data_IF_184123933386
#
_entry.id   IF_184123933386
#
_cell.length_a   1.000
_cell.length_b   1.000
_cell.length_c   1.000
_cell.angle_alpha   90.00
_cell.angle_beta   90.00
_cell.angle_gamma   90.00
#
_symmetry.space_group_name_H-M   'P 1'
#
loop_
_entity.id
_entity.type
_entity.pdbx_description
1 polymer ?
#
# COMPACT_ATOMS: atom_id res chain seq x y z
N UNK A 1 -54.07 10.04 38.69
CA UNK A 1 -54.42 8.53 38.44
C UNK A 1 -54.18 8.45 36.72
N UNK A 2 -53.18 7.25 36.81
CA UNK A 2 -53.37 6.78 35.72
C UNK A 2 -53.66 6.65 34.04
N UNK A 3 -52.77 7.29 33.18
CA UNK A 3 -52.05 5.77 32.57
C UNK A 3 -52.42 4.65 31.19
N UNK A 4 -52.00 5.45 30.35
CA UNK A 4 -52.59 4.41 29.17
C UNK A 4 -52.90 3.08 28.83
N UNK A 5 -53.20 2.14 27.85
CA UNK A 5 -51.95 2.20 26.42
C UNK A 5 -52.81 2.67 25.16
N UNK A 6 -52.41 3.23 24.62
CA UNK A 6 -51.41 2.70 23.42
C UNK A 6 -51.88 1.42 22.52
N UNK A 7 -52.50 1.53 21.50
CA UNK A 7 -52.54 0.33 20.50
C UNK A 7 -51.24 -0.07 20.10
N UNK A 8 -50.71 -1.62 20.39
CA UNK A 8 -49.67 -2.43 19.62
C UNK A 8 -49.06 -1.78 18.77
N UNK A 9 -48.25 -1.04 18.02
CA UNK A 9 -47.52 -1.13 16.79
C UNK A 9 -46.92 -2.56 17.12
N UNK A 10 -47.69 -3.53 15.83
CA UNK A 10 -47.16 -5.00 15.71
C UNK A 10 -45.37 -4.81 15.11
N UNK A 11 -44.70 -5.63 16.08
CA UNK A 11 -43.09 -5.81 15.67
C UNK A 11 -42.98 -5.69 13.89
N UNK A 12 -42.14 -4.52 13.72
CA UNK A 12 -41.81 -5.00 12.60
C UNK A 12 -39.81 -6.04 12.67
N UNK A 13 -40.45 -7.03 12.11
CA UNK A 13 -38.98 -7.78 11.58
C UNK A 13 -37.92 -7.34 10.76
N UNK A 14 -36.61 -6.84 11.17
CA UNK A 14 -35.67 -6.02 10.80
C UNK A 14 -35.49 -6.52 9.30
N UNK A 15 -36.21 -5.90 8.41
CA UNK A 15 -36.08 -5.73 6.94
C UNK A 15 -34.50 -5.62 6.52
N UNK A 16 -34.20 -6.04 6.10
CA UNK A 16 -33.10 -5.68 5.14
C UNK A 16 -33.17 -5.16 3.94
N UNK A 17 -32.68 -3.84 3.88
CA UNK A 17 -33.51 -2.68 2.97
C UNK A 17 -32.78 -3.31 1.67
N UNK A 18 -33.21 -3.39 0.92
CA UNK A 18 -33.04 -3.40 -0.58
C UNK A 18 -32.76 -2.12 -0.88
N UNK A 19 -31.84 -1.50 -1.53
CA UNK A 19 -31.43 -0.53 -2.46
C UNK A 19 -31.48 -0.06 -3.64
N UNK A 20 -32.56 1.15 -4.19
CA UNK A 20 -32.12 1.44 -5.39
C UNK A 20 -31.16 1.97 -5.98
N UNK A 21 -30.39 2.53 -7.20
CA UNK A 21 -29.08 2.63 -7.67
C UNK A 21 -29.35 4.05 -6.94
N UNK A 22 -30.27 4.73 -6.98
CA UNK A 22 -29.92 6.14 -6.36
C UNK A 22 -29.32 5.98 -4.62
N UNK A 23 -30.34 5.09 -4.10
CA UNK A 23 -30.05 5.17 -2.81
C UNK A 23 -28.79 4.70 -2.53
N UNK A 24 -28.24 3.86 -3.58
CA UNK A 24 -26.67 3.44 -2.94
C UNK A 24 -25.43 4.25 -3.40
N UNK A 25 -25.80 5.31 -4.33
CA UNK A 25 -24.97 6.47 -4.74
C UNK A 25 -24.99 7.45 -3.95
N UNK A 26 -25.92 7.38 -3.29
CA UNK A 26 -26.23 8.37 -1.84
C UNK A 26 -25.55 8.05 -0.50
N UNK A 27 -25.80 6.72 -0.60
CA UNK A 27 -25.05 5.55 0.77
C UNK A 27 -23.55 5.88 0.58
N UNK A 28 -23.41 5.71 -0.76
CA UNK A 28 -21.55 5.49 -1.04
C UNK A 28 -20.95 7.15 -0.70
N UNK A 29 -22.25 8.28 -1.33
CA UNK A 29 -21.10 9.61 -1.18
C UNK A 29 -21.46 10.23 0.18
N UNK A 30 -22.25 10.01 1.30
CA UNK A 30 -22.70 10.24 2.09
C UNK A 30 -21.52 9.69 3.47
N UNK A 31 -20.53 8.74 2.88
CA UNK A 31 -19.56 7.99 3.69
C UNK A 31 -17.84 8.16 3.07
N UNK A 32 -18.35 8.43 1.65
CA UNK A 32 -16.98 9.17 1.19
C UNK A 32 -15.84 9.69 1.77
N UNK A 33 -16.40 11.00 2.47
CA UNK A 33 -15.53 12.15 3.55
C UNK A 33 -16.46 12.57 4.88
N UNK A 34 -15.51 12.33 5.87
CA UNK A 34 -15.71 13.09 7.26
C UNK A 34 -15.65 14.26 6.90
N UNK A 35 -16.08 15.44 7.41
CA UNK A 35 -15.71 16.74 7.35
C UNK A 35 -14.33 16.79 8.33
N UNK A 36 -13.29 17.22 7.85
CA UNK A 36 -12.00 17.49 9.12
C UNK A 36 -11.03 18.32 8.77
N UNK A 37 -10.43 19.68 9.31
CA UNK A 37 -8.75 19.87 9.10
C UNK A 37 -8.07 18.98 9.14
N UNK A 38 -6.68 18.82 8.21
CA UNK A 38 -5.54 18.38 8.84
C UNK A 38 -4.88 18.47 10.00
N UNK A 39 -4.81 17.16 10.82
CA UNK A 39 -3.72 17.32 11.87
C UNK A 39 -4.15 15.67 12.80
N UNK A 40 -4.85 14.57 12.06
CA UNK A 40 -4.39 13.36 12.16
C UNK A 40 -3.99 12.39 11.45
N UNK A 41 -2.80 12.05 11.55
CA UNK A 41 -2.18 10.98 10.70
C UNK A 41 -2.54 9.05 10.97
N UNK A 42 -3.27 8.81 10.12
CA UNK A 42 -2.96 7.28 10.57
C UNK A 42 -2.49 6.69 9.35
N UNK A 43 -1.52 5.52 9.94
CA UNK A 43 -0.89 4.38 9.20
C UNK A 43 -1.24 3.01 9.44
N UNK A 44 -0.58 2.77 8.05
CA UNK A 44 -1.07 1.33 8.16
C UNK A 44 -0.04 0.39 7.13
N UNK A 45 0.75 -0.61 7.63
CA UNK A 45 1.97 -1.21 7.13
C UNK A 45 1.61 -3.15 7.17
N UNK A 46 1.75 -3.14 5.60
CA UNK A 46 1.44 -4.38 5.20
C UNK A 46 2.82 -5.33 5.70
N UNK A 47 2.16 -6.71 7.04
CA UNK A 47 3.35 -7.45 6.01
C UNK A 47 3.67 -8.82 5.94
N UNK A 48 4.05 -8.91 4.76
CA UNK A 48 4.40 -9.96 4.00
C UNK A 48 5.16 -11.35 4.65
N UNK A 49 4.49 -12.25 5.07
CA UNK A 49 5.00 -13.47 5.96
C UNK A 49 4.99 -14.93 4.68
N UNK A 50 6.05 -15.49 5.45
CA UNK A 50 6.17 -16.88 4.71
C UNK A 50 6.58 -18.05 5.97
N UNK A 51 5.99 -19.18 6.30
CA UNK A 51 5.04 -19.39 5.40
C UNK A 51 3.52 -18.75 5.25
N UNK A 52 2.94 -19.25 4.50
CA UNK A 52 1.60 -18.94 3.65
C UNK A 52 0.50 -19.23 5.39
N UNK A 53 1.05 -18.92 6.16
CA UNK A 53 -0.25 -19.49 7.70
C UNK A 53 0.07 -18.30 8.82
N UNK A 54 -0.64 -17.42 8.10
CA UNK A 54 -0.63 -16.47 9.07
C UNK A 54 -1.92 -16.84 9.73
N UNK A 55 -1.82 -16.30 11.33
CA UNK A 55 -2.85 -16.80 12.04
C UNK A 55 -3.98 -16.36 11.91
N UNK A 56 -5.64 -16.61 11.47
CA UNK A 56 -6.18 -15.95 11.49
C UNK A 56 -6.84 -15.12 12.63
N UNK A 57 -7.60 -13.97 12.36
CA UNK A 57 -8.55 -13.37 13.02
C UNK A 57 -7.91 -11.66 13.10
N UNK A 58 -8.29 -10.45 13.94
CA UNK A 58 -8.13 -9.62 14.31
C UNK A 58 -8.26 -9.37 15.98
N UNK A 59 -6.55 -8.71 16.12
CA UNK A 59 -5.67 -8.76 17.46
C UNK A 59 -5.28 -7.46 17.83
N UNK A 60 -5.65 -7.08 19.01
CA UNK A 60 -5.68 -5.93 19.73
C UNK A 60 -4.02 -5.53 20.04
N UNK A 61 -3.32 -4.49 19.51
CA UNK A 61 -2.26 -4.14 20.18
C UNK A 61 -2.29 -2.98 20.99
N UNK A 62 -1.13 -2.52 21.22
CA UNK A 62 -1.00 -1.43 22.25
C UNK A 62 -1.48 -0.34 22.01
N UNK A 63 -1.83 0.28 20.61
CA UNK A 63 -2.56 1.43 20.07
C UNK A 63 -3.04 0.96 18.97
N UNK A 64 -2.96 -0.26 18.18
CA UNK A 64 -3.73 -0.30 17.01
C UNK A 64 -4.48 -1.69 17.14
N UNK A 65 -4.18 -2.36 15.98
CA UNK A 65 -4.59 -3.91 15.22
C UNK A 65 -3.69 -4.25 14.40
N UNK A 66 -3.70 -5.90 14.85
CA UNK A 66 -3.04 -6.76 13.90
C UNK A 66 -3.83 -7.40 12.95
N UNK A 67 -4.65 -6.92 12.13
CA UNK A 67 -5.69 -8.05 10.98
C UNK A 67 -4.91 -8.68 10.52
N UNK A 68 -5.17 -10.11 9.88
CA UNK A 68 -5.10 -10.95 8.94
C UNK A 68 -6.16 -10.54 7.86
N UNK A 69 -5.07 -10.08 6.59
CA UNK A 69 -5.71 -9.65 5.31
C UNK A 69 -5.87 -11.52 4.20
N UNK A 70 -4.89 -11.91 4.50
CA UNK A 70 -4.49 -13.40 3.64
C UNK A 70 -3.97 -14.05 4.79
N UNK A 71 -3.41 -15.81 4.00
CA UNK A 71 -2.69 -16.25 4.88
C UNK A 71 -1.14 -16.02 4.78
N UNK A 72 -0.66 -15.36 4.26
CA UNK A 72 0.22 -14.22 3.97
C UNK A 72 0.49 -13.07 3.81
N UNK A 73 -0.53 -12.25 4.63
CA UNK A 73 -0.71 -10.99 4.85
C UNK A 73 -0.87 -10.82 6.22
N UNK A 74 -0.56 -9.91 6.90
CA UNK A 74 -1.13 -9.22 8.13
C UNK A 74 -0.57 -7.94 8.15
N UNK A 75 -1.63 -7.07 8.28
CA UNK A 75 -1.57 -5.45 8.37
C UNK A 75 -1.85 -4.95 9.87
N UNK A 76 -1.10 -4.45 10.34
CA UNK A 76 -0.60 -3.66 11.21
C UNK A 76 -1.04 -2.08 11.14
N UNK A 77 -2.18 -2.21 11.66
CA UNK A 77 -3.25 -0.40 11.75
C UNK A 77 -2.90 0.09 12.57
N UNK A 78 -2.51 1.48 12.76
CA UNK A 78 -2.63 2.33 14.00
C UNK A 78 -3.90 3.07 14.07
N UNK A 79 -4.21 3.94 15.21
CA UNK A 79 -5.51 4.54 15.40
C UNK A 79 -5.10 6.16 14.64
N UNK A 80 -5.87 6.83 14.27
CA UNK A 80 -5.68 7.98 13.73
C UNK A 80 -4.87 9.16 15.02
N UNK A 81 -3.90 9.17 14.87
CA UNK A 81 -3.05 10.32 15.95
C UNK A 81 -2.93 11.80 15.62
N UNK A 82 -2.67 12.65 16.47
CA UNK A 82 -2.72 13.67 16.35
C UNK A 82 -1.37 14.18 15.93
N UNK A 83 -1.30 14.10 14.72
CA UNK A 83 0.05 15.08 14.40
C UNK A 83 1.06 13.89 13.72
N UNK A 84 2.19 13.66 12.57
CA UNK A 84 2.89 12.40 12.41
C UNK A 84 3.73 11.77 13.32
N UNK A 85 4.23 12.47 14.24
CA UNK A 85 5.41 12.28 15.28
C UNK A 85 4.44 11.07 16.42
N UNK A 86 3.58 11.62 16.32
CA UNK A 86 2.63 10.69 17.40
C UNK A 86 2.24 9.36 16.97
N UNK A 87 1.69 9.67 15.60
CA UNK A 87 1.46 8.34 14.56
C UNK A 87 2.56 7.53 13.96
N UNK A 88 3.96 8.27 13.65
CA UNK A 88 5.10 7.47 13.73
C UNK A 88 5.33 6.36 15.11
N UNK A 89 5.52 7.46 15.97
CA UNK A 89 5.88 6.50 17.63
C UNK A 89 4.52 5.03 17.85
N UNK A 90 3.50 5.62 18.07
CA UNK A 90 2.39 4.50 17.90
C UNK A 90 2.61 3.52 16.93
N UNK A 91 2.49 3.49 15.42
CA UNK A 91 3.21 2.43 14.50
C UNK A 91 4.15 1.97 15.01
N UNK A 92 5.70 2.07 15.52
CA UNK A 92 6.64 1.75 15.68
C UNK A 92 6.84 0.80 17.09
N UNK A 93 5.70 0.90 18.25
CA UNK A 93 5.09 0.48 18.83
C UNK A 93 4.61 -0.81 18.45
N UNK A 94 3.58 -0.63 17.65
CA UNK A 94 2.89 -1.41 17.59
C UNK A 94 3.49 -2.83 16.55
N UNK A 95 4.24 -2.50 15.50
CA UNK A 95 5.32 -2.97 14.77
C UNK A 95 6.35 -3.75 15.73
N UNK A 96 6.66 -3.20 16.78
CA UNK A 96 7.72 -4.10 17.27
C UNK A 96 6.91 -4.95 18.20
N UNK A 97 5.70 -4.82 18.66
CA UNK A 97 5.31 -6.02 19.27
C UNK A 97 4.09 -7.14 17.86
N UNK A 98 3.88 -6.55 16.82
CA UNK A 98 4.06 -7.30 15.98
C UNK A 98 4.75 -8.48 15.73
N UNK A 99 6.01 -8.16 15.61
CA UNK A 99 7.34 -9.09 15.38
C UNK A 99 7.09 -9.81 16.50
N UNK A 100 7.24 -9.68 17.40
CA UNK A 100 6.88 -11.06 19.16
C UNK A 100 5.98 -11.76 18.20
N UNK A 101 4.75 -11.60 17.63
CA UNK A 101 3.62 -12.47 17.63
C UNK A 101 4.13 -13.11 15.83
N UNK A 102 4.69 -12.61 14.94
CA UNK A 102 5.56 -13.42 13.94
C UNK A 102 6.53 -14.13 14.12
N UNK A 103 7.46 -14.17 15.22
CA UNK A 103 8.21 -14.96 15.95
C UNK A 103 7.43 -16.09 16.59
N UNK A 104 6.86 -15.66 17.56
CA UNK A 104 5.92 -17.07 18.08
C UNK A 104 5.25 -17.70 16.85
N UNK A 105 4.75 -17.46 15.75
CA UNK A 105 4.13 -18.41 14.66
C UNK A 105 5.20 -19.19 14.21
N UNK A 106 6.44 -18.72 14.32
CA UNK A 106 7.86 -19.13 13.41
C UNK A 106 7.80 -18.94 11.76
N UNK A 107 6.87 -17.42 11.77
CA UNK A 107 6.78 -16.53 10.28
C UNK A 107 8.08 -15.72 10.26
N UNK A 108 8.93 -15.66 8.98
CA UNK A 108 9.29 -14.35 8.13
C UNK A 108 8.31 -13.75 7.43
N UNK A 109 9.14 -12.27 7.88
CA UNK A 109 8.78 -11.07 7.42
C UNK A 109 9.55 -11.03 5.92
N UNK A 110 8.89 -11.11 5.00
CA UNK A 110 9.61 -10.84 3.42
C UNK A 110 9.83 -9.69 3.27
N UNK A 111 10.98 -9.30 2.89
CA UNK A 111 11.27 -8.26 2.41
C UNK A 111 10.84 -6.87 0.86
N UNK A 112 10.20 -7.91 0.40
CA UNK A 112 9.58 -7.69 -0.73
C UNK A 112 7.97 -8.32 -1.46
N UNK A 113 7.51 -8.12 -2.37
CA UNK A 113 6.69 -9.06 -2.52
C UNK A 113 6.26 -9.98 -2.99
N UNK A 114 5.85 -11.13 -2.71
CA UNK A 114 5.83 -12.75 -3.08
C UNK A 114 6.23 -12.61 -4.19
N UNK A 115 7.59 -13.63 -4.70
CA UNK A 115 7.10 -14.20 -6.04
C UNK A 115 6.56 -15.02 -7.16
N UNK A 116 5.43 -15.22 -6.59
CA UNK A 116 4.27 -15.91 -7.04
C UNK A 116 3.81 -15.15 -7.73
N UNK A 117 3.46 -13.99 -7.89
CA UNK A 117 2.16 -12.73 -8.32
C UNK A 117 3.02 -12.45 -9.66
N UNK A 118 2.25 -12.37 -11.21
CA UNK A 118 2.77 -11.56 -12.15
C UNK A 118 1.95 -10.42 -12.21
N UNK A 119 2.40 -9.54 -12.94
CA UNK A 119 1.91 -8.04 -12.98
C UNK A 119 0.53 -8.05 -13.70
N UNK A 120 -0.02 -9.31 -14.49
CA UNK A 120 -0.95 -9.38 -15.01
C UNK A 120 -1.92 -10.35 -14.57
N UNK A 121 -1.65 -10.59 -13.30
CA UNK A 121 -2.15 -11.42 -12.59
C UNK A 121 -3.69 -11.27 -11.94
N UNK A 122 -4.27 -11.85 -11.41
CA UNK A 122 -5.80 -11.80 -10.99
C UNK A 122 -6.03 -10.45 -10.24
N UNK A 123 -6.78 -10.05 -10.09
CA UNK A 123 -6.88 -8.56 -8.75
C UNK A 123 -6.88 -8.79 -7.79
N UNK A 124 -7.57 -10.07 -7.08
CA UNK A 124 -6.74 -10.59 -5.64
C UNK A 124 -5.62 -10.64 -5.28
N UNK A 125 -4.56 -10.43 -6.34
CA UNK A 125 -3.40 -10.95 -5.69
C UNK A 125 -2.79 -9.69 -5.25
N UNK A 126 -3.20 -8.65 -5.17
CA UNK A 126 -2.93 -7.35 -4.31
C UNK A 126 -3.28 -7.36 -2.96
N UNK A 127 -4.07 -8.43 -2.62
CA UNK A 127 -4.41 -8.83 -1.35
C UNK A 127 -3.99 -9.91 -0.64
N UNK A 128 -3.37 -10.53 -1.64
CA UNK A 128 -2.87 -12.20 -1.15
C UNK A 128 -1.29 -12.36 -1.14
N UNK A 129 -0.47 -11.77 -2.02
CA UNK A 129 0.83 -12.08 -2.37
C UNK A 129 1.78 -10.58 -2.20
N UNK A 130 0.54 -8.74 -1.77
CA UNK A 130 1.99 -8.00 -1.69
C UNK A 130 2.10 -7.17 -0.58
N UNK A 131 2.79 -6.52 -0.32
CA UNK A 131 2.56 -5.41 0.97
C UNK A 131 3.13 -4.10 0.44
N UNK A 132 2.36 -3.03 1.38
CA UNK A 132 2.40 -1.63 1.14
C UNK A 132 2.50 -0.91 2.56
N UNK A 133 2.22 0.25 2.46
CA UNK A 133 2.23 1.29 3.50
C UNK A 133 1.01 2.02 3.19
N UNK A 134 -0.17 2.43 3.86
CA UNK A 134 -1.04 3.53 3.79
C UNK A 134 -1.06 4.38 4.64
N UNK A 135 -1.10 5.58 4.19
CA UNK A 135 -1.56 6.52 4.92
C UNK A 135 -2.91 7.08 4.98
N UNK A 136 -3.92 7.25 6.40
CA UNK A 136 -5.18 8.22 6.23
C UNK A 136 -4.49 9.12 6.53
N UNK A 137 -5.42 10.49 6.09
CA UNK A 137 -5.17 11.61 6.72
C UNK A 137 -6.69 12.77 6.64
N UNK A 138 -6.79 13.39 7.37
CA UNK A 138 -8.33 14.18 7.13
C UNK A 138 -8.69 14.36 5.65
N UNK A 139 -9.93 14.50 5.13
CA UNK A 139 -10.12 14.85 3.79
C UNK A 139 -9.99 16.63 3.61
N UNK A 140 -10.43 17.07 4.56
CA UNK A 140 -10.27 18.80 4.39
C UNK A 140 -11.95 18.84 4.39
N UNK A 141 -12.15 20.57 4.67
CA UNK A 141 -13.29 21.08 4.37
C UNK A 141 -13.90 21.16 2.98
N UNK A 142 -15.17 21.38 2.78
CA UNK A 142 -16.10 21.76 1.57
C UNK A 142 -15.69 23.14 1.29
N UNK A 143 -14.62 23.61 1.18
CA UNK A 143 -13.90 25.11 0.97
C UNK A 143 -13.10 24.83 -0.03
N UNK A 144 -12.70 26.39 -0.13
CA UNK A 144 -12.02 26.14 -1.55
C UNK A 144 -10.46 26.64 -1.44
N UNK A 145 -10.04 26.50 -0.12
CA UNK A 145 -8.53 26.68 0.50
C UNK A 145 -7.81 25.74 -0.15
N UNK A 146 -6.73 25.98 0.45
CA UNK A 146 -5.17 25.06 -0.10
C UNK A 146 -5.34 23.50 0.49
N UNK A 147 -5.99 23.60 1.96
CA UNK A 147 -6.76 22.06 2.67
C UNK A 147 -8.34 21.81 2.55
N UNK A 148 -8.73 22.73 1.30
CA UNK A 148 -10.22 22.07 1.10
C UNK A 148 -9.77 20.92 0.56
N UNK A 149 -11.51 19.92 0.26
CA UNK A 149 -11.91 18.28 0.19
C UNK A 149 -11.10 18.55 -1.32
N UNK A 150 -11.39 18.90 -2.14
CA UNK A 150 -11.13 19.38 -3.48
C UNK A 150 -9.89 19.29 -3.94
N UNK A 151 -9.67 20.48 -3.66
CA UNK A 151 -7.93 20.34 -3.61
C UNK A 151 -6.77 19.41 -3.37
N UNK A 152 -7.00 18.81 -2.30
CA UNK A 152 -6.70 17.52 -1.39
C UNK A 152 -6.96 16.00 -2.29
N UNK A 153 -8.26 16.00 -2.76
CA UNK A 153 -8.39 14.94 -3.65
C UNK A 153 -7.85 15.21 -4.62
N UNK A 154 -7.64 15.95 -5.48
CA UNK A 154 -6.96 16.58 -7.13
C UNK A 154 -5.44 16.00 -6.77
N UNK A 155 -4.65 16.68 -5.85
CA UNK A 155 -3.34 16.63 -5.33
C UNK A 155 -3.13 15.20 -5.02
N UNK A 156 -4.02 14.49 -4.25
CA UNK A 156 -4.16 13.51 -3.78
C UNK A 156 -3.62 12.29 -5.22
N UNK A 157 -4.25 12.06 -5.97
CA UNK A 157 -4.25 11.77 -7.37
C UNK A 157 -2.75 12.37 -8.50
N UNK A 158 -2.45 13.39 -8.78
CA UNK A 158 -1.64 13.76 -9.01
C UNK A 158 -0.18 13.30 -8.43
N UNK A 159 -0.20 13.36 -6.84
CA UNK A 159 0.60 13.29 -6.22
C UNK A 159 1.50 11.27 -6.02
N UNK A 160 0.17 10.69 -6.24
CA UNK A 160 -0.14 8.99 -6.34
C UNK A 160 1.27 8.39 -6.58
N UNK A 161 1.37 8.69 -8.00
CA UNK A 161 2.50 8.23 -8.98
C UNK A 161 4.10 8.93 -8.91
N UNK A 162 3.96 9.64 -8.59
CA UNK A 162 5.25 10.19 -7.79
C UNK A 162 5.52 9.44 -6.53
N UNK A 163 4.69 9.07 -5.32
CA UNK A 163 5.10 8.25 -4.23
C UNK A 163 5.10 7.05 -4.69
N UNK A 164 4.57 6.42 -5.85
CA UNK A 164 4.70 4.94 -6.57
C UNK A 164 6.10 5.00 -6.49
N UNK A 165 6.18 5.60 -7.68
CA UNK A 165 7.86 5.78 -8.17
C UNK A 165 9.09 6.19 -7.29
N UNK A 166 8.84 6.58 -6.51
CA UNK A 166 9.82 7.25 -5.68
C UNK A 166 9.72 5.70 -4.36
N UNK A 167 8.68 5.37 -3.86
CA UNK A 167 8.91 4.27 -2.99
C UNK A 167 8.58 2.50 -3.77
N UNK A 168 8.88 2.95 -4.93
CA UNK A 168 9.00 1.26 -5.52
C UNK A 168 10.00 0.53 -4.89
N UNK A 169 9.04 -1.24 -4.42
CA UNK A 169 10.52 -1.58 -3.64
C UNK A 169 9.98 -3.68 -3.79
N UNK A 170 9.13 -3.89 -5.20
CA UNK A 170 8.68 -5.13 -5.27
C UNK A 170 9.15 -5.52 -6.59
N UNK A 171 10.38 -5.51 -7.25
CA UNK A 171 11.07 -5.89 -8.56
C UNK A 171 10.98 -7.48 -8.92
N UNK A 172 10.93 -8.32 -8.39
CA UNK A 172 11.12 -9.73 -8.35
C UNK A 172 9.93 -10.17 -8.50
N UNK A 173 10.28 -11.74 -9.02
CA UNK A 173 9.22 -12.81 -9.22
C UNK A 173 9.32 -13.98 -9.39
N UNK A 174 9.89 -14.94 -8.50
CA UNK A 174 9.94 -16.34 -7.68
C UNK A 174 11.70 -16.22 -7.74
N UNK A 175 12.55 -14.90 -7.44
CA UNK A 175 13.50 -14.67 -7.30
C UNK A 175 14.28 -13.87 -8.56
N UNK A 176 13.09 -13.74 -9.70
CA UNK A 176 14.20 -13.30 -10.82
C UNK A 176 13.21 -11.55 -11.05
N UNK A 177 13.85 -10.99 -12.11
CA UNK A 177 13.16 -9.63 -12.31
C UNK A 177 12.28 -9.86 -12.98
N UNK A 178 10.86 -8.95 -12.31
CA UNK A 178 9.77 -9.38 -13.09
C UNK A 178 9.42 -8.15 -14.57
N UNK A 179 10.44 -7.29 -14.85
CA UNK A 179 10.64 -6.57 -15.86
C UNK A 179 9.45 -4.78 -15.13
N UNK A 180 9.48 -5.10 -13.78
CA UNK A 180 8.81 -4.09 -13.11
C UNK A 180 9.35 -3.43 -11.98
N UNK A 181 9.70 -2.05 -11.51
CA UNK A 181 10.31 -1.55 -10.14
C UNK A 181 9.11 -1.93 -8.96
N UNK A 182 7.54 -1.84 -9.37
CA UNK A 182 6.78 -2.25 -8.35
C UNK A 182 5.60 -3.34 -9.12
N UNK A 183 5.53 -4.57 -8.91
CA UNK A 183 4.96 -5.48 -8.84
C UNK A 183 3.55 -5.25 -8.40
N UNK A 184 4.08 -5.05 -7.47
CA UNK A 184 2.49 -4.27 -6.42
C UNK A 184 1.35 -3.23 -7.12
N UNK A 185 2.50 -2.69 -7.48
CA UNK A 185 1.25 -0.81 -8.44
C UNK A 185 1.16 -1.47 -9.92
N UNK A 186 1.82 -1.97 -10.36
CA UNK A 186 1.61 -2.95 -11.74
C UNK A 186 -0.13 -3.74 -11.90
N UNK A 187 0.06 -3.93 -10.73
CA UNK A 187 -1.18 -4.78 -10.43
C UNK A 187 -2.74 -3.86 -10.40
N UNK A 188 -2.65 -2.73 -10.09
CA UNK A 188 -3.25 -1.49 -9.60
C UNK A 188 -3.72 -0.74 -10.77
N UNK A 189 -2.99 -0.23 -11.56
CA UNK A 189 -2.73 0.54 -12.72
C UNK A 189 -3.79 0.64 -13.27
N UNK A 190 -4.81 0.12 -13.43
CA UNK A 190 -6.42 0.65 -13.93
C UNK A 190 -7.10 0.43 -13.05
N UNK A 191 -7.14 0.51 -11.96
CA UNK A 191 -7.68 0.82 -10.59
C UNK A 191 -7.92 2.02 -10.13
N UNK A 192 -7.48 2.71 -11.19
CA UNK A 192 -7.14 4.48 -10.29
C UNK A 192 -8.37 5.21 -10.75
N UNK A 193 -8.63 5.68 -9.48
CA UNK A 193 -10.15 6.37 -9.56
C UNK A 193 -9.66 7.61 -10.40
N UNK A 194 -10.47 8.34 -11.38
CA UNK A 194 -9.93 9.46 -12.04
C UNK A 194 -11.26 10.55 -11.39
N UNK A 195 -9.70 11.47 -10.87
CA UNK A 195 -10.48 12.60 -10.24
C UNK A 195 -11.44 13.44 -11.37
N UNK A 196 -12.92 13.70 -11.45
CA UNK A 196 -13.58 14.68 -12.34
C UNK A 196 -13.13 15.81 -11.90
N UNK A 197 -13.54 16.53 -12.66
CA UNK A 197 -14.06 18.03 -12.63
C UNK A 197 -15.07 18.27 -11.70
N UNK A 198 -15.93 17.20 -11.23
CA UNK A 198 -17.22 17.58 -10.50
C UNK A 198 -16.53 17.64 -8.72
N UNK A 199 -17.37 16.89 -7.59
CA UNK A 199 -17.59 16.42 -6.67
C UNK A 199 -16.30 15.53 -6.49
N UNK A 200 -15.39 15.46 -5.28
CA UNK A 200 -15.11 14.09 -4.81
C UNK A 200 -15.66 13.18 -4.52
N UNK A 201 -16.89 13.63 -3.85
CA UNK A 201 -17.73 12.12 -3.97
C UNK A 201 -18.56 11.86 -5.16
N UNK A 202 -18.69 12.49 -6.06
CA UNK A 202 -19.37 11.73 -7.07
C UNK A 202 -18.30 10.90 -8.16
N UNK A 203 -17.22 11.00 -7.66
CA UNK A 203 -15.63 11.05 -8.37
C UNK A 203 -15.96 9.26 -7.79
N UNK A 204 -15.75 9.51 -6.57
CA UNK A 204 -15.61 8.19 -6.03
C UNK A 204 -16.59 7.33 -5.93
N UNK A 205 -18.14 8.03 -5.88
CA UNK A 205 -19.27 6.94 -6.10
C UNK A 205 -19.47 6.30 -7.25
N UNK A 206 -19.04 7.24 -8.35
CA UNK A 206 -19.03 6.52 -9.74
C UNK A 206 -17.84 5.61 -9.61
N UNK A 207 -16.78 5.84 -9.07
CA UNK A 207 -15.87 4.05 -9.08
C UNK A 207 -16.50 3.24 -8.67
N UNK A 208 -16.90 3.23 -7.29
CA UNK A 208 -17.68 2.42 -6.60
C UNK A 208 -18.44 1.39 -7.23
N UNK A 209 -19.19 2.48 -7.92
CA UNK A 209 -20.58 1.82 -8.53
C UNK A 209 -20.41 1.09 -9.45
N UNK A 210 -19.33 1.03 -10.58
CA UNK A 210 -18.65 1.17 -11.49
C UNK A 210 -17.52 0.02 -11.97
N UNK A 211 -17.15 -0.30 -10.36
CA UNK A 211 -16.07 -1.33 -10.36
C UNK A 211 -16.36 -2.71 -9.81
N UNK A 212 -16.30 -3.50 -10.55
CA UNK A 212 -16.87 -4.88 -10.66
C UNK A 212 -16.09 -5.34 -9.15
N UNK A 213 -16.79 -6.26 -8.32
CA UNK A 213 -16.58 -6.60 -7.40
C UNK A 213 -15.61 -8.28 -7.32
N UNK A 214 -15.56 -9.50 -6.32
CA UNK A 214 -14.46 -10.55 -6.34
C UNK A 214 -15.73 -11.49 -7.41
N UNK A 215 -17.21 -10.85 -7.75
CA UNK A 215 -17.76 -11.59 -8.36
C UNK A 215 -17.95 -11.28 -9.89
N UNK A 216 -16.90 -10.31 -10.14
CA UNK A 216 -16.35 -9.82 -11.44
C UNK A 216 -17.85 -9.11 -12.28
N UNK A 217 -19.14 -8.62 -11.42
CA UNK A 217 -20.19 -7.92 -11.64
C UNK A 217 -19.76 -6.11 -10.73
N UNK A 218 -20.52 -5.59 -11.38
CA UNK A 218 -20.57 -4.15 -10.65
C UNK A 218 -21.54 -4.06 -9.76
N UNK A 219 -21.99 -3.53 -8.50
CA UNK A 219 -23.00 -3.17 -8.08
C UNK A 219 -24.49 -2.58 -9.26
N UNK A 220 -23.26 -1.36 -10.02
CA UNK A 220 -24.65 -0.64 -10.79
C UNK A 220 -25.23 -1.89 -11.79
N UNK A 221 -24.75 -2.82 -12.62
CA UNK A 221 -24.98 -3.50 -13.28
C UNK A 221 -25.68 -4.72 -12.25
N UNK A 222 -25.59 -4.78 -10.82
CA UNK A 222 -26.47 -5.94 -10.43
C UNK A 222 -27.65 -5.12 -10.15
N UNK A 223 -27.86 -4.36 -9.93
CA UNK A 223 -28.79 -3.34 -9.52
C UNK A 223 -29.86 -3.37 -11.02
N UNK A 224 -29.55 -3.07 -12.26
CA UNK A 224 -30.03 -2.77 -13.49
C UNK A 224 -30.44 -4.05 -13.53
N UNK A 225 -30.15 -5.48 -13.52
CA UNK A 225 -30.29 -6.58 -13.48
C UNK A 225 -31.55 -7.44 -12.98
N UNK A 226 -31.82 -6.20 -11.94
CA UNK A 226 -33.11 -6.43 -11.14
C UNK A 226 -32.35 -7.40 -9.44
N UNK A 227 -31.11 -7.48 -9.34
CA UNK A 227 -30.60 -7.81 -7.96
C UNK A 227 -30.52 -7.21 -7.16
N UNK A 228 -30.30 -7.84 -5.73
CA UNK A 228 -30.62 -7.36 -4.50
C UNK A 228 -29.41 -6.90 -4.11
N UNK A 229 -29.01 -5.48 -3.85
CA UNK A 229 -28.09 -4.99 -2.72
C UNK A 229 -28.64 -4.43 -1.62
N UNK A 230 -27.56 -4.28 -0.80
CA UNK A 230 -27.64 -4.05 0.61
C UNK A 230 -26.62 -3.13 0.95
N UNK A 231 -27.21 -2.70 1.86
CA UNK A 231 -25.77 -1.58 2.74
C UNK A 231 -24.98 -2.22 3.24
N UNK A 232 -24.91 -3.69 3.54
CA UNK A 232 -23.92 -4.37 3.71
C UNK A 232 -23.01 -5.13 2.87
N UNK A 233 -24.12 -5.21 1.93
CA UNK A 233 -23.25 -5.50 0.23
C UNK A 233 -22.15 -4.29 0.09
N UNK A 234 -22.67 -3.35 0.00
CA UNK A 234 -21.83 -2.10 -0.46
C UNK A 234 -20.74 -1.89 0.61
N UNK A 235 -20.89 -1.74 1.84
CA UNK A 235 -19.89 -1.54 2.73
C UNK A 235 -18.59 -2.73 2.35
N UNK A 236 -19.37 -4.02 1.88
CA UNK A 236 -18.26 -4.74 1.81
C UNK A 236 -17.23 -5.00 0.48
N UNK A 237 -17.99 -4.46 -0.30
CA UNK A 237 -17.86 -4.01 -1.73
C UNK A 237 -16.90 -2.47 -1.85
N UNK A 238 -17.15 -1.46 -0.68
CA UNK A 238 -16.30 -0.82 -0.68
C UNK A 238 -14.70 -1.60 -0.22
N UNK A 239 -14.90 -1.68 1.02
CA UNK A 239 -14.08 -2.30 1.68
C UNK A 239 -13.06 -3.55 0.90
N UNK A 240 -13.39 -4.36 0.10
CA UNK A 240 -12.47 -4.92 -1.11
C UNK A 240 -11.91 -4.25 -1.96
N UNK A 241 -12.54 -2.80 -2.35
CA UNK A 241 -11.68 -2.22 -3.32
C UNK A 241 -9.95 -1.77 -3.00
N UNK A 242 -9.24 -1.90 -3.97
CA UNK A 242 -8.06 -1.19 -3.43
C UNK A 242 -7.30 -0.22 -4.61
N UNK A 243 -8.45 1.07 -4.77
CA UNK A 243 -7.68 1.66 -5.48
C UNK A 243 -6.37 2.47 -4.91
N UNK A 244 -5.48 2.94 -5.67
CA UNK A 244 -4.00 3.80 -5.00
C UNK A 244 -4.85 5.02 -3.94
N UNK A 245 -5.40 5.86 -4.29
CA UNK A 245 -6.10 6.68 -3.41
C UNK A 245 -7.52 6.31 -3.34
N UNK A 246 -8.16 6.45 -2.14
CA UNK A 246 -9.50 6.26 -1.70
C UNK A 246 -10.22 7.50 -0.79
N UNK A 247 -11.57 7.13 -0.93
CA UNK A 247 -12.48 7.83 -0.18
C UNK A 247 -13.35 6.68 0.89
N UNK A 248 -12.79 6.51 2.09
CA UNK A 248 -12.66 5.86 3.47
C UNK A 248 -13.25 6.55 4.51
N UNK A 249 -14.47 7.15 4.38
CA UNK A 249 -14.19 8.12 5.38
C UNK A 249 -13.40 9.32 5.59
N UNK A 250 -12.40 9.15 5.40
CA UNK A 250 -10.71 9.84 5.18
C UNK A 250 -10.48 9.63 3.92
N UNK A 251 -9.06 10.60 3.64
CA UNK A 251 -8.67 10.31 2.20
C UNK A 251 -7.17 9.55 2.66
N UNK A 252 -7.54 8.40 1.90
CA UNK A 252 -6.86 7.33 1.83
C UNK A 252 -5.23 7.36 0.80
N UNK A 253 -4.26 7.39 0.98
CA UNK A 253 -3.36 6.76 0.28
C UNK A 253 -2.29 5.79 0.38
N UNK A 254 -2.50 4.74 -0.82
CA UNK A 254 -2.15 3.53 -0.50
C UNK A 254 -0.94 2.88 -1.53
N UNK A 255 -0.17 4.12 -2.01
CA UNK A 255 1.12 4.36 -2.95
C UNK A 255 2.77 3.69 -2.75
N UNK A 256 2.77 3.51 -1.57
CA UNK A 256 4.10 3.22 -1.39
C UNK A 256 4.11 1.69 -1.21
N UNK A 257 5.41 1.03 -1.69
CA UNK A 257 5.57 -0.47 -1.33
C UNK A 257 6.24 -0.55 0.30
N UNK A 258 6.19 -1.83 0.32
CA UNK A 258 6.76 -2.09 1.63
C UNK A 258 8.23 -1.94 1.86
N UNK A 259 8.72 -1.17 2.55
CA UNK A 259 10.13 -0.78 2.69
C UNK A 259 10.84 -0.99 3.79
N UNK A 260 12.47 -1.76 3.63
CA UNK A 260 12.89 -2.17 4.67
C UNK A 260 13.06 -1.78 5.68
N UNK A 261 12.82 -2.98 6.89
CA UNK A 261 13.19 -2.14 8.25
C UNK A 261 12.52 -1.18 8.99
N UNK A 262 13.05 0.13 9.68
CA UNK A 262 12.58 1.44 9.57
C UNK A 262 12.34 1.88 8.67
N UNK A 263 12.38 1.85 7.51
CA UNK A 263 11.96 2.59 6.04
C UNK A 263 10.71 3.32 5.59
N UNK A 264 9.77 2.22 6.30
CA UNK A 264 8.47 3.02 6.02
C UNK A 264 7.89 4.26 6.73
N UNK A 265 8.93 4.61 7.68
CA UNK A 265 8.56 6.00 8.14
C UNK A 265 8.11 7.22 7.26
N UNK A 266 9.37 6.96 6.20
CA UNK A 266 9.79 7.65 5.06
C UNK A 266 8.68 8.27 4.29
N UNK A 267 8.03 6.95 3.91
CA UNK A 267 6.85 7.09 2.64
C UNK A 267 5.36 7.77 3.91
N UNK A 268 5.32 7.71 5.05
CA UNK A 268 4.56 8.03 5.73
C UNK A 268 4.92 9.49 5.84
N UNK A 269 6.23 9.96 6.57
CA UNK A 269 6.11 11.20 6.11
C UNK A 269 5.91 11.84 5.69
N UNK A 270 6.48 11.41 4.16
CA UNK A 270 6.80 12.46 3.53
C UNK A 270 5.13 12.65 2.56
N UNK A 271 4.38 11.50 2.61
CA UNK A 271 3.01 11.64 2.26
C UNK A 271 2.14 12.83 3.17
N UNK A 272 2.03 12.40 4.66
CA UNK A 272 1.29 12.99 5.34
C UNK A 272 1.93 14.83 5.13
N UNK A 273 3.18 14.96 5.12
CA UNK A 273 3.08 16.63 4.82
C UNK A 273 3.08 17.16 4.00
N UNK A 274 3.24 16.27 2.90
CA UNK A 274 2.66 17.11 0.97
C UNK A 274 1.84 17.30 1.32
N UNK A 275 0.65 16.83 1.79
CA UNK A 275 -1.02 16.77 2.10
C UNK A 275 -1.13 18.13 2.97
N UNK A 276 -0.57 17.48 4.32
CA UNK A 276 -0.85 18.33 5.61
C UNK A 276 -0.18 19.65 5.63
N UNK A 277 0.79 20.39 4.73
CA UNK A 277 1.39 21.75 5.26
C UNK A 277 1.41 22.05 4.11
N UNK A 278 0.11 23.41 3.94
CA UNK A 278 -0.30 24.17 3.30
C UNK A 278 0.55 24.72 2.02
N UNK A 279 1.84 24.81 2.47
CA UNK A 279 2.95 25.42 1.60
C UNK A 279 3.33 24.01 0.85
N UNK A 280 3.66 22.87 1.63
CA UNK A 280 4.29 21.69 0.75
C UNK A 280 2.84 21.30 -0.69
N UNK A 281 1.73 21.19 0.25
CA UNK A 281 0.78 21.16 -1.12
C UNK A 281 0.60 21.76 -2.09
N UNK A 282 0.98 23.29 -2.16
CA UNK A 282 1.12 24.00 -3.05
C UNK A 282 2.36 23.45 -4.21
N UNK A 283 3.60 23.54 -3.14
CA UNK A 283 4.35 23.25 -3.92
C UNK A 283 4.55 21.89 -4.98
N UNK A 284 3.88 20.75 -4.03
CA UNK A 284 3.54 19.87 -4.59
C UNK A 284 2.47 19.52 -5.76
N UNK A 285 1.32 20.04 -5.64
CA UNK A 285 0.60 20.62 -6.43
C UNK A 285 0.78 21.25 -8.06
N UNK A 286 1.72 21.89 -7.84
CA UNK A 286 2.76 22.67 -8.83
C UNK A 286 3.77 21.82 -9.45
N UNK A 287 4.61 21.27 -9.07
CA UNK A 287 5.40 19.97 -9.07
C UNK A 287 4.96 18.78 -10.18
N UNK A 288 3.04 18.37 -9.81
CA UNK A 288 2.45 17.72 -10.50
C UNK A 288 1.62 17.76 -11.24
N UNK A 289 1.39 19.13 -11.49
CA UNK A 289 -0.07 19.55 -12.32
C UNK A 289 -0.40 19.15 -13.84
N UNK A 290 1.00 18.61 -14.44
CA UNK A 290 1.49 18.27 -15.40
C UNK A 290 1.11 16.65 -15.99
N UNK A 291 1.03 16.17 -14.63
CA UNK A 291 1.34 14.55 -14.59
C UNK A 291 -0.53 14.33 -14.90
N UNK A 292 -1.44 15.02 -15.18
CA UNK A 292 -2.74 14.75 -15.13
C UNK A 292 -3.15 13.84 -16.96
N UNK A 293 -2.43 14.87 -17.47
CA UNK A 293 -2.56 14.65 -18.95
C UNK A 293 -1.56 13.78 -19.32
N UNK A 294 -0.07 12.91 -18.59
CA UNK A 294 0.48 12.36 -19.29
C UNK A 294 -0.06 11.07 -19.79
N UNK A 295 0.13 10.28 -20.65
CA UNK A 295 -0.35 8.57 -20.94
C UNK A 295 0.42 7.45 -20.55
N UNK A 296 -0.81 6.91 -19.66
CA UNK A 296 -0.24 5.94 -19.15
C UNK A 296 0.96 5.61 -17.78
N UNK A 297 0.56 6.73 -16.89
CA UNK A 297 1.56 7.29 -16.06
C UNK A 297 1.64 5.87 -14.92
N UNK A 298 0.31 5.69 -14.92
CA UNK A 298 0.66 4.28 -13.63
C UNK A 298 1.17 3.07 -14.21
N UNK A 299 1.19 2.83 -15.42
CA UNK A 299 1.81 1.95 -16.11
C UNK A 299 3.52 2.31 -15.94
N UNK A 300 3.87 3.63 -16.30
CA UNK A 300 5.11 3.92 -16.52
C UNK A 300 5.86 4.34 -14.56
N UNK A 301 5.31 4.80 -13.43
CA UNK A 301 5.55 4.92 -12.17
C UNK A 301 5.27 3.26 -11.55
N UNK A 302 4.81 2.42 -12.33
CA UNK A 302 5.22 1.04 -11.63
C UNK A 302 6.17 0.01 -12.41
N UNK A 303 6.34 0.38 -13.65
CA UNK A 303 7.39 -0.11 -14.33
C UNK A 303 8.44 0.64 -14.20
N UNK A 304 8.90 1.72 -14.84
CA UNK A 304 9.95 2.49 -14.97
C UNK A 304 10.68 3.50 -13.66
N UNK A 305 9.65 3.81 -12.63
CA UNK A 305 9.43 4.41 -11.47
C UNK A 305 10.68 5.78 -11.51
N UNK A 306 10.94 6.02 -11.07
CA UNK A 306 12.11 7.13 -11.12
C UNK A 306 13.41 6.98 -12.14
N UNK A 307 12.90 6.06 -12.66
CA UNK A 307 14.29 6.32 -14.33
C UNK A 307 12.99 6.80 -15.38
N UNK A 308 11.99 6.90 -14.97
CA UNK A 308 10.96 7.90 -15.86
C UNK A 308 11.83 9.58 -15.75
N UNK A 309 12.00 10.22 -16.58
CA UNK A 309 12.18 11.57 -16.50
C UNK A 309 11.41 12.61 -15.58
N UNK A 310 10.00 12.18 -16.08
CA UNK A 310 8.83 13.33 -15.89
C UNK A 310 8.74 12.88 -14.74
N UNK A 311 8.75 12.07 -14.40
CA UNK A 311 8.48 11.30 -12.67
C UNK A 311 9.29 11.83 -11.78
N UNK A 312 10.72 11.77 -12.68
CA UNK A 312 11.98 11.98 -11.55
C UNK A 312 12.23 13.40 -11.30
N UNK A 313 11.53 14.33 -12.19
CA UNK A 313 11.86 15.97 -12.00
C UNK A 313 10.44 16.28 -10.90
N UNK A 314 9.30 15.73 -11.04
CA UNK A 314 7.99 15.77 -10.25
C UNK A 314 8.73 15.25 -8.65
N UNK A 315 9.13 14.19 -8.36
CA UNK A 315 9.41 13.50 -7.11
C UNK A 315 10.77 14.03 -6.57
N UNK A 316 11.55 14.95 -7.65
CA UNK A 316 12.93 16.01 -7.10
C UNK A 316 11.92 16.90 -6.42
N UNK A 317 10.99 17.69 -6.90
CA UNK A 317 10.38 18.89 -6.38
C UNK A 317 9.53 18.36 -5.08
N UNK A 318 8.98 17.33 -4.93
CA UNK A 318 8.06 16.77 -4.11
C UNK A 318 9.01 16.44 -2.67
N UNK A 319 10.12 15.98 -2.90
CA UNK A 319 10.89 15.70 -1.95
C UNK A 319 11.88 17.01 -1.09
N UNK A 320 11.94 17.92 -2.03
CA UNK A 320 12.50 19.63 -1.74
C UNK A 320 11.15 19.99 -0.33
N UNK A 321 10.11 20.02 -1.10
CA UNK A 321 8.64 20.76 -0.68
C UNK A 321 8.73 19.97 0.70
N UNK A 322 8.62 18.72 0.94
CA UNK A 322 8.52 17.47 2.18
C UNK A 322 9.27 17.63 2.93
N UNK A 323 10.96 17.92 2.46
CA UNK A 323 12.07 18.22 3.96
C UNK A 323 11.66 19.28 4.18
N UNK A 324 11.37 20.83 3.76
CA UNK A 324 10.99 22.03 4.17
C UNK A 324 10.16 21.96 5.38
N UNK A 325 9.01 20.89 4.73
CA UNK A 325 7.94 20.79 5.62
C UNK A 325 8.34 19.87 6.74
N UNK A 326 8.62 19.09 6.68
CA UNK A 326 9.27 18.45 7.98
C UNK A 326 10.23 19.47 8.95
N UNK A 327 11.20 20.26 8.26
CA UNK A 327 11.79 21.15 9.30
C UNK A 327 10.51 22.35 10.43
N UNK A 328 9.76 22.39 9.02
CA UNK A 328 8.74 23.81 10.11
C UNK A 328 7.50 23.12 10.75
N UNK A 329 7.41 21.97 10.92
CA UNK A 329 6.48 20.83 11.57
C UNK A 329 7.45 20.30 13.03
N UNK A 330 8.91 20.78 13.36
CA UNK A 330 9.98 20.55 14.14
C UNK A 330 9.63 18.67 14.53
N UNK A 331 9.92 18.13 13.40
CA UNK A 331 10.21 16.80 13.12
C UNK A 331 11.18 16.50 13.66
N UNK A 332 11.74 15.49 14.30
CA UNK A 332 12.61 14.87 14.99
C UNK A 332 14.27 14.96 14.00
N UNK A 333 15.49 15.28 14.19
CA UNK A 333 16.11 15.29 13.62
C UNK A 333 16.87 14.48 12.37
N UNK A 334 16.62 13.05 13.41
CA UNK A 334 16.84 11.70 13.24
C UNK A 334 15.84 11.19 11.84
N UNK A 335 14.59 11.82 11.73
CA UNK A 335 13.84 11.42 10.70
C UNK A 335 14.10 11.96 9.35
N UNK A 336 14.25 13.47 9.58
CA UNK A 336 14.95 14.32 8.79
C UNK A 336 16.38 13.77 8.09
N UNK A 337 17.01 13.78 8.58
CA UNK A 337 18.04 13.37 8.16
C UNK A 337 18.31 11.72 7.42
N UNK A 338 17.39 10.99 8.34
CA UNK A 338 16.56 9.39 7.41
C UNK A 338 15.82 10.09 6.06
N UNK A 339 14.89 11.30 5.93
CA UNK A 339 14.16 11.34 4.38
C UNK A 339 15.55 12.46 3.90
N UNK A 340 16.55 13.03 3.94
CA UNK A 340 17.50 13.45 3.04
C UNK A 340 18.44 12.19 2.66
N UNK A 341 18.63 11.07 3.28
CA UNK A 341 19.32 10.42 2.87
C UNK A 341 18.79 9.40 1.89
N UNK A 342 17.20 9.42 2.13
CA UNK A 342 16.69 9.04 0.57
C UNK A 342 16.66 10.04 -0.11
N UNK A 343 16.47 11.05 -0.28
CA UNK A 343 16.76 11.51 -1.24
C UNK A 343 17.83 11.62 -2.11
N UNK A 344 18.88 12.07 -1.38
CA UNK A 344 19.90 11.37 -1.80
C UNK A 344 20.34 10.26 -2.67
N UNK A 345 20.07 9.33 -1.91
CA UNK A 345 19.96 7.82 -2.49
C UNK A 345 19.45 7.46 -3.47
N UNK A 346 18.49 7.95 -3.46
CA UNK A 346 17.09 7.37 -4.37
C UNK A 346 16.78 8.58 -5.75
N UNK A 347 16.10 9.19 -5.00
CA UNK A 347 15.10 10.80 -5.26
C UNK A 347 16.11 11.16 -6.57
N UNK A 348 17.31 12.08 -6.09
CA UNK A 348 18.25 13.13 -7.11
C UNK A 348 18.92 12.04 -7.52
N UNK A 349 18.81 10.80 -7.67
CA UNK A 349 19.89 10.25 -8.74
C UNK A 349 18.94 9.44 -9.75
N UNK A 350 17.59 9.44 -9.87
CA UNK A 350 17.06 8.71 -10.77
C UNK A 350 16.50 7.68 -10.33
N UNK A 351 16.72 7.33 -8.85
CA UNK A 351 16.29 5.78 -8.53
C UNK A 351 15.04 5.60 -7.27
N UNK A 352 15.54 3.97 -6.90
CA UNK A 352 14.41 4.21 -6.06
C UNK A 352 14.83 2.66 -5.34
N UNK A 353 13.94 1.75 -4.27
CA UNK A 353 14.43 1.00 -3.39
C UNK A 353 15.04 -0.01 -4.42
N UNK A 354 14.08 -0.58 -5.16
CA UNK A 354 14.09 -1.66 -6.62
C UNK A 354 15.06 -1.75 -7.28
N UNK A 355 16.27 -0.61 -7.62
CA UNK A 355 17.03 -0.71 -8.44
C UNK A 355 18.25 -1.19 -7.53
N UNK A 356 18.56 -0.84 -6.15
CA UNK A 356 19.38 -1.12 -5.76
C UNK A 356 19.35 -3.23 -5.33
N UNK A 357 18.03 -3.76 -5.29
CA UNK A 357 17.46 -5.28 -5.40
C UNK A 357 17.80 -5.82 -6.82
N UNK A 358 17.57 -5.25 -8.23
CA UNK A 358 17.97 -5.37 -9.39
C UNK A 358 19.46 -5.15 -9.54
N UNK A 359 20.53 -4.34 -8.83
CA UNK A 359 21.36 -4.57 -9.17
C UNK A 359 22.21 -5.68 -8.05
N UNK A 360 21.70 -5.86 -6.97
CA UNK A 360 22.36 -7.35 -6.63
C UNK A 360 21.72 -8.42 -6.96
N UNK A 361 20.58 -8.76 -7.43
CA UNK A 361 20.54 -10.12 -8.50
C UNK A 361 21.43 -10.16 -9.50
N UNK A 362 21.62 -8.95 -10.36
CA UNK A 362 22.56 -8.88 -11.63
C UNK A 362 23.38 -9.58 -11.37
N UNK A 363 24.44 -8.83 -9.60
CA UNK A 363 25.82 -9.16 -9.15
C UNK A 363 26.26 -10.27 -8.79
N UNK A 364 24.69 -10.63 -8.28
CA UNK A 364 24.82 -12.77 -8.31
C UNK A 364 25.26 -13.12 -9.06
N UNK A 365 24.44 -13.00 -9.86
CA UNK A 365 24.57 -14.10 -11.40
C UNK A 365 25.36 -13.30 -12.47
N UNK A 366 26.32 -12.35 -11.95
CA UNK A 366 28.09 -12.16 -12.57
C UNK A 366 29.04 -12.70 -11.54
N UNK A 367 28.75 -13.15 -10.54
CA UNK A 367 29.43 -13.68 -10.03
C UNK A 367 30.18 -15.24 -10.47
N UNK A 368 31.63 -15.45 -9.94
CA UNK A 368 32.35 -16.45 -10.65
C UNK A 368 31.77 -17.88 -10.68
N UNK A 369 31.65 -18.56 -12.09
CA UNK A 369 30.84 -19.65 -12.90
C UNK A 369 32.21 -20.60 -12.31
N UNK A 370 32.32 -20.95 -11.20
CA UNK A 370 34.10 -22.00 -11.18
C UNK A 370 33.67 -23.09 -12.03
N UNK A 371 34.65 -23.44 -12.96
CA UNK A 371 35.03 -24.06 -13.72
C UNK A 371 34.18 -25.33 -13.49
N UNK A 372 33.30 -25.72 -14.51
CA UNK A 372 32.64 -26.88 -15.11
C UNK A 372 33.90 -27.83 -15.57
N UNK A 373 33.80 -28.89 -14.00
CA UNK A 373 34.67 -30.13 -13.75
C UNK A 373 33.83 -30.95 -14.67
N UNK A 374 34.39 -30.75 -16.76
CA UNK A 374 33.99 -31.77 -17.17
C UNK A 374 35.08 -33.18 -16.89
N UNK A 375 34.44 -33.61 -16.03
CA UNK A 375 35.16 -35.36 -15.55
C UNK A 375 34.90 -36.09 -16.82
N UNK A 376 35.87 -36.43 -17.46
CA UNK A 376 36.00 -37.36 -18.44
C UNK A 376 35.84 -38.71 -17.80
N UNK A 377 35.58 -39.76 -18.58
CA UNK A 377 35.84 -41.07 -17.73
C UNK A 377 36.96 -41.85 -18.03
N UNK A 378 37.56 -41.99 -16.61
CA UNK A 378 38.76 -43.04 -16.75
C UNK A 378 38.54 -44.37 -15.98
N UNK A 379 38.36 -44.99 -17.19
CA UNK A 379 38.22 -46.92 -16.81
C UNK A 379 39.23 -47.50 -15.96
N UNK A 380 38.47 -48.29 -15.12
CA UNK A 380 39.52 -49.60 -14.92
C UNK A 380 40.65 -49.60 -13.93
N UNK A 381 40.34 -49.81 -12.28
CA UNK A 381 41.22 -51.25 -12.18
C UNK A 381 40.68 -51.74 -11.33
N UNK A 382 40.34 -52.74 -11.24
CA UNK A 382 40.04 -53.89 -9.72
C UNK A 382 40.94 -54.06 -8.82
N UNK A 383 41.07 -54.22 -7.93
CA UNK A 383 41.63 -54.46 -7.13
C UNK A 383 40.60 -54.66 -5.44
N UNK A 384 39.85 -56.07 -5.09
CA UNK A 384 40.32 -56.59 -4.10
C UNK A 384 41.41 -56.61 -3.09
N UNK A 385 41.51 -56.67 -1.69
CA UNK A 385 42.10 -57.21 -1.07
C UNK A 385 42.02 -56.12 0.78
N UNK A 386 41.53 -56.62 1.62
CA UNK A 386 41.58 -57.31 2.55
C UNK A 386 42.09 -56.20 3.89
N UNK A 387 41.16 -56.55 5.32
CA UNK A 387 41.19 -56.04 6.41
C UNK A 387 41.98 -56.94 6.69
N UNK A 388 43.49 -56.36 7.84
CA UNK A 388 44.15 -56.63 8.86
C UNK A 388 44.09 -55.68 10.18
N UNK A 389 44.08 -56.36 11.20
CA UNK A 389 44.17 -55.56 12.68
C UNK A 389 45.43 -55.70 13.31
N UNK A 390 45.88 -54.22 14.14
CA UNK A 390 46.46 -54.39 15.05
C UNK A 390 47.89 -54.00 15.12
N UNK A 391 48.20 -53.00 16.04
CA UNK A 391 49.20 -52.84 17.12
C UNK A 391 50.48 -53.81 17.35
N UNK A 392 51.87 -53.19 17.75
CA UNK A 392 53.19 -53.91 18.11
C UNK A 392 54.24 -52.61 18.22
N UNK A 393 54.05 -51.91 19.54
CA UNK A 393 55.13 -51.16 19.44
C UNK A 393 56.97 -51.60 19.60
N UNK A 394 57.29 -50.78 18.57
CA UNK A 394 58.60 -50.39 19.54
C UNK A 394 59.57 -49.44 18.66
#
# INVERSE_FOLDING_TARGET
MLGAPVGRVMGDEAGVSILSEQAAEEFVAARAFSPGLPGFVGIAVDLLVDPACAPSGRRPLRHGFLDTRSPRVLAVSGPPSPGLEVALRRMGDDLAASERIVDQHRLTVLPQATGTVHPEGPAHAIGTATAGIRVGLEAGLDGGGPLGLRRRWELAHTLAPVLAAAFANSPLRHGRPAGWRSVRQALRRDLTVRPGAADPRDSWTAYVMDTPGSTGVTPRQTLRDGGRLTADDLDRHVAALRPPVAARGHLELDVADRQPGNGWRIPAAVTAVLMDDARAAEEAAAATAHLAGEPGLWERAARDALTDPVLAAAARDCFMAAYAALARQGVSRELRDAVAEFTERYVHRGRCPADDILDGVTARAAGPSGPAVIGGPSEGVSGRSVVRLKDGRA
#
